data_IF_336415241399
#
_entry.id   IF_336415241399
#
_cell.length_a   1.000
_cell.length_b   1.000
_cell.length_c   1.000
_cell.angle_alpha   90.00
_cell.angle_beta   90.00
_cell.angle_gamma   90.00
#
_symmetry.space_group_name_H-M   'P 1'
#
loop_
_entity.id
_entity.type
_entity.pdbx_description
1 polymer ?
#
# COMPACT_ATOMS: atom_id res chain seq x y z
N UNK A 1 -6.03 19.68 -20.64
CA UNK A 1 -5.05 18.99 -19.14
C UNK A 1 -4.04 18.24 -19.49
N UNK A 2 -3.17 19.48 -19.01
CA UNK A 2 -1.62 18.91 -19.12
C UNK A 2 -1.40 18.22 -17.57
N UNK A 3 -1.27 16.92 -17.29
CA UNK A 3 -1.03 15.84 -16.50
C UNK A 3 0.33 16.34 -16.11
N UNK A 4 0.81 15.83 -14.47
CA UNK A 4 1.97 15.75 -13.69
C UNK A 4 3.22 15.39 -14.72
N UNK A 5 4.32 16.20 -15.21
CA UNK A 5 5.49 15.78 -15.95
C UNK A 5 6.19 14.77 -15.62
N UNK A 6 6.49 13.95 -16.63
CA UNK A 6 7.48 13.04 -15.76
C UNK A 6 8.73 13.40 -15.06
N UNK A 7 9.12 12.96 -14.01
CA UNK A 7 10.16 13.34 -13.48
C UNK A 7 11.47 12.96 -14.12
N UNK A 8 12.15 13.43 -14.58
CA UNK A 8 13.92 13.03 -15.25
C UNK A 8 14.60 12.43 -13.79
N UNK A 9 14.77 10.86 -14.42
CA UNK A 9 15.34 10.26 -13.21
C UNK A 9 16.92 11.18 -13.47
N UNK A 10 17.74 11.44 -12.03
CA UNK A 10 18.98 11.97 -11.66
C UNK A 10 19.99 10.78 -11.36
N UNK A 11 21.05 10.84 -11.96
CA UNK A 11 22.24 9.56 -11.90
C UNK A 11 22.73 9.58 -10.98
N UNK A 12 22.23 9.85 -9.73
CA UNK A 12 22.57 9.27 -8.44
C UNK A 12 22.20 7.87 -8.13
N UNK A 13 22.91 7.06 -7.24
CA UNK A 13 22.32 5.91 -6.81
C UNK A 13 21.31 6.10 -5.88
N UNK A 14 20.45 6.34 -6.25
CA UNK A 14 19.40 7.09 -5.48
C UNK A 14 18.85 5.79 -4.40
N UNK A 15 19.07 5.85 -2.87
CA UNK A 15 18.72 4.79 -1.80
C UNK A 15 17.22 4.38 -2.14
N UNK A 16 16.95 3.34 -2.71
CA UNK A 16 15.28 2.70 -2.73
C UNK A 16 14.10 3.58 -2.23
N UNK A 17 13.70 4.62 -2.68
CA UNK A 17 13.31 5.19 -2.39
C UNK A 17 11.74 4.80 -2.16
N UNK A 18 11.28 3.94 -1.49
CA UNK A 18 10.00 3.42 -0.87
C UNK A 18 8.92 4.61 -0.65
N UNK A 19 7.93 4.15 -1.50
CA UNK A 19 6.58 5.09 -1.78
C UNK A 19 6.23 5.41 -0.09
N UNK A 20 5.85 6.11 0.40
CA UNK A 20 5.04 6.48 1.45
C UNK A 20 3.62 7.03 1.60
N UNK A 21 3.30 6.04 0.82
CA UNK A 21 1.98 5.53 0.15
C UNK A 21 1.17 4.86 1.33
N UNK A 22 0.60 5.43 1.66
CA UNK A 22 -0.46 4.29 3.00
C UNK A 22 -1.05 2.72 2.15
N UNK A 23 -0.23 2.36 1.06
CA UNK A 23 -0.57 1.17 0.24
C UNK A 23 -0.31 0.00 0.50
N UNK A 24 -0.66 -1.27 0.37
CA UNK A 24 0.11 -2.37 0.90
C UNK A 24 1.85 -2.12 -0.33
N UNK A 25 2.16 -2.16 -1.88
CA UNK A 25 3.47 -2.25 -1.99
C UNK A 25 4.41 -1.00 -1.22
N UNK A 26 3.68 -0.08 -0.93
CA UNK A 26 4.82 1.08 0.35
C UNK A 26 5.01 0.02 0.77
N UNK A 27 4.59 -0.39 2.13
CA UNK A 27 4.39 -0.86 3.52
C UNK A 27 5.43 -1.59 3.52
N UNK A 28 5.41 -2.86 2.38
CA UNK A 28 6.24 -4.17 1.50
C UNK A 28 7.55 -3.93 1.49
N UNK A 29 7.65 -2.31 0.72
CA UNK A 29 8.99 -2.17 0.04
C UNK A 29 9.98 -1.67 1.86
N UNK A 30 9.29 -0.45 2.53
CA UNK A 30 9.59 -0.55 4.16
C UNK A 30 10.22 -1.13 5.13
N UNK A 31 9.30 -2.35 4.69
CA UNK A 31 10.00 -3.42 5.31
C UNK A 31 10.74 -4.35 4.83
N UNK A 32 11.12 -4.03 3.48
CA UNK A 32 12.01 -4.88 2.61
C UNK A 32 11.37 -6.07 2.56
N UNK A 33 10.43 -6.24 2.14
CA UNK A 33 9.65 -7.71 1.90
C UNK A 33 9.01 -7.66 0.55
N UNK A 34 9.13 -8.79 0.04
CA UNK A 34 8.26 -8.98 -0.90
C UNK A 34 6.39 -8.47 -1.05
N UNK A 35 5.45 -8.45 -1.62
CA UNK A 35 4.36 -8.01 -1.56
C UNK A 35 3.24 -9.01 -0.46
N UNK A 36 3.89 -10.39 -1.35
CA UNK A 36 3.19 -11.47 -1.16
C UNK A 36 3.42 -12.54 0.36
N UNK A 37 5.10 -11.60 0.72
CA UNK A 37 5.75 -11.80 2.12
C UNK A 37 4.95 -10.81 2.89
N UNK A 38 4.98 -9.44 2.62
CA UNK A 38 3.98 -9.14 3.63
C UNK A 38 2.80 -9.48 3.74
N UNK A 39 1.70 -9.27 2.57
CA UNK A 39 0.35 -10.08 3.16
C UNK A 39 -0.16 -11.27 3.95
N UNK A 40 1.31 -12.68 3.52
CA UNK A 40 1.03 -13.46 4.54
C UNK A 40 1.71 -13.49 6.28
N UNK A 41 2.21 -12.10 6.20
CA UNK A 41 2.95 -11.63 7.89
C UNK A 41 1.56 -11.03 8.32
N UNK A 42 0.89 -9.69 7.41
CA UNK A 42 -0.30 -8.72 7.86
C UNK A 42 -1.67 -9.61 7.75
N UNK A 43 -1.49 -9.88 6.84
CA UNK A 43 -3.18 -10.51 6.50
C UNK A 43 -3.26 -11.95 6.55
N UNK A 44 -3.18 -13.16 7.89
CA UNK A 44 -3.24 -14.55 7.71
C UNK A 44 -4.26 -15.00 7.34
N UNK A 45 -5.10 -15.00 6.41
CA UNK A 45 -6.51 -15.70 6.26
C UNK A 45 -6.19 -15.85 4.65
N UNK A 46 -5.01 -15.48 4.41
CA UNK A 46 -4.97 -15.38 2.60
C UNK A 46 -5.32 -14.34 1.72
N UNK A 47 -5.26 -13.41 2.60
CA UNK A 47 -6.26 -12.11 1.75
C UNK A 47 -5.05 -11.89 0.81
N UNK A 48 -5.29 -10.94 -0.27
CA UNK A 48 -4.72 -10.72 -1.92
C UNK A 48 -4.46 -9.09 -2.06
N UNK A 49 -5.19 -8.49 -1.35
CA UNK A 49 -5.70 -7.08 -1.12
C UNK A 49 -5.90 -6.55 0.55
N UNK A 50 -4.86 -5.30 0.60
CA UNK A 50 -5.67 -4.46 2.01
C UNK A 50 -5.67 -3.16 1.99
N UNK A 51 -6.30 -2.64 2.49
CA UNK A 51 -6.02 -0.61 2.51
C UNK A 51 -5.94 -0.77 3.74
N UNK A 52 -5.07 0.82 4.29
CA UNK A 52 -5.55 1.29 5.19
C UNK A 52 -6.75 1.19 5.99
N UNK A 53 -7.04 1.33 7.14
CA UNK A 53 -7.85 0.81 8.14
C UNK A 53 -8.07 2.05 9.34
N UNK A 54 -6.52 2.73 9.21
CA UNK A 54 -6.37 3.72 10.36
C UNK A 54 -5.17 3.83 11.29
N UNK A 55 -5.10 4.36 11.94
CA UNK A 55 -3.95 4.32 12.96
C UNK A 55 -4.61 3.86 14.16
N UNK A 56 -3.90 3.09 14.79
CA UNK A 56 -4.21 2.58 16.60
C UNK A 56 -3.21 3.61 17.66
N UNK A 57 -3.79 4.61 18.03
CA UNK A 57 -3.31 5.65 18.86
C UNK A 57 -2.00 4.61 20.25
N UNK A 58 -3.19 3.50 20.79
CA UNK A 58 -2.43 2.80 21.96
C UNK A 58 -1.43 2.09 21.58
N UNK A 59 -1.18 1.35 20.25
CA UNK A 59 -0.03 0.29 19.83
C UNK A 59 0.82 1.12 19.34
N UNK A 60 0.59 2.42 18.42
CA UNK A 60 1.23 3.15 17.55
C UNK A 60 1.99 2.65 16.86
N UNK A 61 0.92 2.45 15.67
CA UNK A 61 0.57 1.25 14.47
C UNK A 61 -0.31 1.49 13.69
N UNK A 62 -0.32 1.50 12.22
CA UNK A 62 -0.84 1.45 11.21
C UNK A 62 -1.75 -0.21 11.23
N UNK A 63 -3.19 0.48 11.54
CA UNK A 63 -4.06 -1.06 10.74
C UNK A 63 -4.71 -1.32 9.19
N UNK A 64 -4.43 -2.22 9.28
CA UNK A 64 -4.54 -2.72 8.00
C UNK A 64 -5.85 -3.11 8.01
N UNK A 65 -6.83 -3.28 6.96
CA UNK A 65 -8.21 -4.19 6.80
C UNK A 65 -7.70 -4.90 5.20
N UNK A 66 -7.64 -6.18 5.70
CA UNK A 66 -7.74 -7.02 4.87
C UNK A 66 -8.80 -7.02 3.92
N UNK A 67 -8.16 -7.78 2.80
CA UNK A 67 -9.66 -8.15 1.79
C UNK A 67 -9.12 -9.46 0.28
N UNK A 68 -9.85 -9.72 -0.11
CA UNK A 68 -9.62 -10.55 -1.07
C UNK A 68 -10.17 -9.77 -2.75
N UNK A 69 -9.39 -8.55 -2.67
CA UNK A 69 -9.64 -7.61 -3.80
C UNK A 69 -11.01 -7.47 -4.25
N UNK A 70 -11.60 -8.65 -4.17
CA UNK A 70 -13.48 -7.90 -4.51
C UNK A 70 -13.56 -6.48 -4.06
N UNK A 71 -13.69 -5.80 -3.77
CA UNK A 71 -14.32 -4.46 -4.03
C UNK A 71 -15.88 -4.12 -4.30
N UNK A 72 -16.71 -3.85 -3.90
CA UNK A 72 -18.08 -4.07 -4.33
C UNK A 72 -17.93 -2.71 -5.11
N UNK A 73 -18.29 -2.14 -6.10
CA UNK A 73 -18.41 -1.54 -6.69
C UNK A 73 -19.47 -0.77 -6.51
N UNK A 74 -19.58 0.70 -5.67
CA UNK A 74 -20.61 1.67 -5.52
C UNK A 74 -21.12 1.84 -6.82
N UNK A 75 -22.49 1.51 -7.59
CA UNK A 75 -23.19 2.02 -8.17
C UNK A 75 -23.67 3.30 -7.66
N UNK A 76 -23.19 4.43 -8.58
CA UNK A 76 -23.66 5.81 -8.24
C UNK A 76 -25.11 6.10 -9.37
N UNK A 77 -26.17 6.29 -8.96
CA UNK A 77 -27.48 6.16 -9.57
C UNK A 77 -27.24 7.42 -10.04
N UNK A 78 -27.26 7.51 -11.52
CA UNK A 78 -27.34 9.27 -12.18
C UNK A 78 -28.22 10.08 -11.44
#
# INVERSE_FOLDING_TARGET
MTGCAKPKPCACELPRACCRGLVPQCAACEEGLTLDEWFKKTCPDGETDAHYGGWDEKTQRVVWICGDGNRQKIQISE
#
